data_IF_424447703945
#
_entry.id   IF_424447703945
#
_cell.length_a   1.000
_cell.length_b   1.000
_cell.length_c   1.000
_cell.angle_alpha   90.00
_cell.angle_beta   90.00
_cell.angle_gamma   90.00
#
_symmetry.space_group_name_H-M   'P 1'
#
loop_
_entity.id
_entity.type
_entity.pdbx_description
1 polymer ?
#
# COMPACT_ATOMS: atom_id res chain seq x y z
N UNK A 1 15.67 0.09 21.62
CA UNK A 1 15.53 -0.61 20.70
C UNK A 1 13.59 -1.38 20.96
N UNK A 2 13.49 -1.15 22.45
CA UNK A 2 12.31 -2.14 23.02
C UNK A 2 11.07 -0.56 22.27
N UNK A 3 11.42 0.41 22.47
CA UNK A 3 10.77 1.50 22.31
C UNK A 3 10.16 1.27 20.54
N UNK A 4 11.22 1.15 20.38
CA UNK A 4 10.50 1.76 18.97
C UNK A 4 9.82 0.04 18.71
N UNK A 5 10.14 -0.94 19.16
CA UNK A 5 9.37 -2.03 18.70
C UNK A 5 7.98 -1.82 19.67
N UNK A 6 7.90 -1.34 20.75
CA UNK A 6 6.28 -0.56 21.20
C UNK A 6 5.62 -0.05 20.09
N UNK A 7 6.63 0.78 19.47
CA UNK A 7 5.66 1.97 18.54
C UNK A 7 5.05 1.05 17.26
N UNK A 8 6.45 0.09 17.30
CA UNK A 8 5.43 -0.78 15.51
C UNK A 8 4.49 -1.78 15.77
N UNK A 9 4.22 -2.05 17.29
CA UNK A 9 3.36 -2.88 17.78
C UNK A 9 1.64 -2.39 18.01
N UNK A 10 2.26 -0.88 18.22
CA UNK A 10 1.30 0.00 17.96
C UNK A 10 0.39 0.22 17.09
N UNK A 11 1.32 0.83 15.84
CA UNK A 11 0.89 0.87 14.52
C UNK A 11 0.11 -0.46 14.37
N UNK A 12 0.88 -1.48 14.21
CA UNK A 12 0.30 -2.72 13.47
C UNK A 12 -1.08 -3.21 14.59
N UNK A 13 -1.39 -2.74 15.48
CA UNK A 13 -2.80 -2.71 16.35
C UNK A 13 -3.95 -2.03 15.81
N UNK A 14 -3.36 -0.58 15.65
CA UNK A 14 -4.45 0.15 15.23
C UNK A 14 -4.65 0.08 13.63
N UNK A 15 -3.55 -0.37 12.61
CA UNK A 15 -4.09 -1.09 11.03
C UNK A 15 -5.18 -2.42 11.72
N UNK A 16 -4.78 -3.34 12.70
CA UNK A 16 -5.51 -4.58 12.95
C UNK A 16 -7.19 -4.27 13.42
N UNK A 17 -7.39 -2.93 14.57
CA UNK A 17 -8.61 -2.21 14.54
C UNK A 17 -9.17 -1.92 13.29
N UNK A 18 -8.41 -1.49 12.33
CA UNK A 18 -9.34 -0.67 11.32
C UNK A 18 -9.62 -1.65 10.17
N UNK A 19 -8.65 -3.10 9.97
CA UNK A 19 -9.18 -3.68 8.82
C UNK A 19 -10.17 -4.66 9.50
N UNK A 20 -10.78 -4.69 10.88
CA UNK A 20 -11.33 -5.56 11.40
C UNK A 20 -12.73 -5.20 11.33
N UNK A 21 -12.81 -3.77 11.97
CA UNK A 21 -14.30 -2.82 12.33
C UNK A 21 -15.04 -2.03 11.12
N UNK A 22 -13.52 -1.82 10.05
CA UNK A 22 -13.72 -0.85 9.07
C UNK A 22 -15.08 -1.15 8.42
N UNK A 23 -15.00 -2.33 7.46
CA UNK A 23 -16.18 -3.00 6.91
C UNK A 23 -17.76 -3.06 7.82
N UNK A 24 -17.63 -3.09 8.74
CA UNK A 24 -18.49 -2.99 9.64
C UNK A 24 -19.42 -1.79 9.98
N UNK A 25 -18.15 -0.84 10.05
CA UNK A 25 -18.51 0.64 10.49
C UNK A 25 -19.33 1.39 9.10
N UNK A 26 -18.57 1.06 8.02
CA UNK A 26 -18.82 1.36 6.73
C UNK A 26 -20.01 0.90 6.31
N UNK A 27 -20.42 -0.60 6.21
CA UNK A 27 -21.82 -0.88 6.45
C UNK A 27 -23.05 -0.63 6.70
N UNK A 28 -22.55 -0.37 8.48
CA UNK A 28 -23.71 0.45 8.94
C UNK A 28 -23.77 2.05 8.65
N UNK A 29 -22.87 2.61 8.33
CA UNK A 29 -23.22 4.01 7.45
C UNK A 29 -23.28 4.14 6.23
N UNK A 30 -23.50 2.82 5.33
CA UNK A 30 -24.11 2.54 4.02
C UNK A 30 -25.38 2.96 4.28
N UNK A 31 -25.98 1.84 5.49
CA UNK A 31 -27.31 1.29 5.35
C UNK A 31 -28.57 2.82 6.02
N UNK A 32 -27.40 3.53 6.98
CA UNK A 32 -28.04 4.49 7.62
C UNK A 32 -28.39 5.76 6.89
N UNK A 33 -26.71 6.43 6.32
CA UNK A 33 -26.88 7.60 5.59
C UNK A 33 -26.37 7.65 4.07
N UNK A 34 -26.78 6.70 3.76
CA UNK A 34 -25.75 6.53 2.64
C UNK A 34 -24.45 6.52 2.14
N UNK A 35 -23.98 6.29 0.99
CA UNK A 35 -22.20 5.99 0.81
C UNK A 35 -21.83 7.28 1.38
N UNK A 36 -22.10 8.62 1.00
CA UNK A 36 -21.43 9.56 1.49
C UNK A 36 -21.06 9.87 2.69
N UNK A 37 -21.37 9.35 3.35
CA UNK A 37 -21.02 9.00 5.20
C UNK A 37 -19.54 8.58 5.26
N UNK A 38 -18.96 7.63 4.81
CA UNK A 38 -17.87 7.04 4.57
C UNK A 38 -17.02 7.67 4.34
N UNK A 39 -16.94 8.98 3.22
CA UNK A 39 -15.67 10.29 3.27
C UNK A 39 -16.37 11.25 4.12
N UNK A 40 -17.32 11.65 4.97
CA UNK A 40 -17.50 12.11 6.01
C UNK A 40 -16.72 11.68 7.20
N UNK A 41 -17.36 10.48 7.50
CA UNK A 41 -16.16 9.63 8.64
C UNK A 41 -14.75 9.57 7.91
N UNK A 42 -14.55 9.45 7.02
CA UNK A 42 -12.65 9.83 6.69
C UNK A 42 -12.03 11.23 7.02
N UNK A 43 -12.58 12.28 6.38
CA UNK A 43 -12.49 13.23 6.66
C UNK A 43 -12.43 13.61 8.01
N UNK A 44 -13.71 13.20 9.05
CA UNK A 44 -13.47 13.29 10.50
C UNK A 44 -12.16 12.59 11.03
N UNK A 45 -12.06 11.37 11.11
CA UNK A 45 -10.66 11.01 11.72
C UNK A 45 -9.41 11.76 11.28
N UNK A 46 -9.21 11.97 9.71
CA UNK A 46 -8.09 12.36 9.37
C UNK A 46 -8.04 14.10 9.68
N UNK A 47 -9.22 15.09 9.96
CA UNK A 47 -9.15 16.13 10.89
C UNK A 47 -8.79 15.84 12.40
N UNK A 48 -9.53 14.56 13.22
CA UNK A 48 -9.06 14.64 14.86
C UNK A 48 -7.41 14.18 14.70
N UNK A 49 -7.44 13.00 13.54
CA UNK A 49 -5.75 13.10 13.63
C UNK A 49 -4.82 13.98 13.65
N UNK A 50 -4.76 15.01 12.72
CA UNK A 50 -4.24 15.92 12.42
C UNK A 50 -4.42 16.95 13.49
N UNK A 51 -5.76 17.37 14.37
CA UNK A 51 -5.48 17.78 15.69
C UNK A 51 -4.50 17.53 16.85
N UNK A 52 -4.71 16.01 16.92
CA UNK A 52 -3.92 15.38 17.72
C UNK A 52 -2.32 15.66 17.36
N UNK A 53 -2.10 15.22 16.04
CA UNK A 53 -0.98 15.42 15.79
C UNK A 53 -0.33 17.01 15.99
N UNK A 54 -0.91 17.83 15.68
CA UNK A 54 -0.27 19.26 16.10
C UNK A 54 -0.34 19.70 17.42
N UNK A 55 -1.05 18.82 18.07
CA UNK A 55 -0.75 19.02 19.67
C UNK A 55 -0.06 17.99 20.27
N UNK A 56 0.17 16.82 19.83
CA UNK A 56 0.99 15.59 20.21
C UNK A 56 2.65 15.47 19.91
N UNK A 57 2.83 15.91 18.53
CA UNK A 57 4.56 15.91 17.47
C UNK A 57 4.43 17.08 18.10
N UNK A 58 5.53 16.86 18.45
CA UNK A 58 6.73 17.50 18.60
C UNK A 58 7.82 17.83 17.57
N UNK A 59 7.56 18.77 17.33
CA UNK A 59 8.64 19.01 15.57
C UNK A 59 10.04 18.34 15.64
N UNK A 60 10.13 17.54 15.06
CA UNK A 60 11.40 16.67 14.90
C UNK A 60 12.14 17.44 13.77
N UNK A 61 12.83 18.51 14.28
CA UNK A 61 13.35 19.46 13.02
C UNK A 61 14.64 18.40 13.36
N UNK A 62 15.47 18.32 11.98
CA UNK A 62 16.96 18.06 11.57
C UNK A 62 17.21 19.33 11.55
N UNK A 63 18.11 20.40 12.16
CA UNK A 63 18.77 21.54 11.72
C UNK A 63 19.77 21.46 10.93
N UNK A 64 20.33 20.23 10.61
CA UNK A 64 21.37 20.14 9.15
C UNK A 64 20.48 19.59 7.91
N UNK A 65 18.85 19.48 7.86
CA UNK A 65 18.74 19.05 6.67
C UNK A 65 18.84 20.43 5.68
N UNK A 66 19.75 19.83 4.72
CA UNK A 66 20.47 20.52 4.22
C UNK A 66 19.08 20.13 2.25
N UNK A 67 18.32 20.90 2.16
CA UNK A 67 17.51 20.95 1.10
C UNK A 67 16.58 19.58 0.63
N UNK A 68 15.71 19.09 0.31
CA UNK A 68 14.86 18.08 -0.08
C UNK A 68 15.81 17.39 -1.77
N UNK A 69 15.71 16.59 -2.12
CA UNK A 69 16.37 16.34 -3.24
C UNK A 69 15.18 16.18 -4.49
N UNK A 70 15.25 17.51 -4.54
CA UNK A 70 14.36 17.65 -6.03
C UNK A 70 14.42 17.11 -7.66
N UNK A 71 15.70 16.45 -7.34
CA UNK A 71 15.97 15.91 -8.57
C UNK A 71 15.13 14.34 -8.71
N UNK A 72 15.94 14.03 -7.75
CA UNK A 72 15.13 12.16 -7.15
C UNK A 72 14.21 12.47 -7.12
N UNK A 73 13.19 13.35 -6.43
CA UNK A 73 11.73 13.40 -6.15
C UNK A 73 11.46 13.73 -7.46
N UNK A 74 11.65 14.85 -8.65
CA UNK A 74 10.47 14.79 -9.82
C UNK A 74 11.06 13.53 -10.45
N UNK A 75 11.94 12.82 -10.87
CA UNK A 75 12.48 11.55 -11.66
C UNK A 75 11.56 10.36 -10.82
N UNK A 76 11.89 10.22 -9.83
CA UNK A 76 10.94 9.53 -9.26
C UNK A 76 9.31 9.55 -9.66
N UNK A 77 8.74 10.88 -9.28
CA UNK A 77 7.45 11.47 -9.68
C UNK A 77 7.33 10.67 -11.55
N UNK A 78 7.53 11.10 -12.05
CA UNK A 78 7.69 11.11 -13.78
C UNK A 78 7.87 9.70 -14.11
N UNK A 79 8.42 9.02 -13.44
CA UNK A 79 8.78 7.52 -13.70
C UNK A 79 8.00 6.71 -13.41
N UNK A 80 7.04 7.22 -12.26
CA UNK A 80 5.82 6.08 -11.74
C UNK A 80 4.69 6.08 -11.76
N UNK A 81 4.31 8.34 -12.46
CA UNK A 81 3.58 8.45 -13.15
C UNK A 81 3.19 7.88 -14.69
N UNK A 82 3.95 7.74 -15.09
CA UNK A 82 4.61 6.97 -16.70
C UNK A 82 4.38 5.92 -16.23
N UNK A 83 4.57 5.46 -15.97
CA UNK A 83 4.31 3.71 -15.26
C UNK A 83 2.89 2.95 -15.35
N UNK A 84 2.54 4.18 -14.44
CA UNK A 84 0.71 3.77 -13.80
C UNK A 84 -0.01 4.20 -14.56
N UNK A 85 0.42 5.68 -15.85
CA UNK A 85 -0.47 5.67 -16.49
C UNK A 85 -0.30 4.94 -18.43
N UNK A 86 0.78 4.66 -18.73
CA UNK A 86 1.28 3.13 -19.54
C UNK A 86 0.71 2.23 -19.27
N UNK A 87 0.57 1.49 -17.95
CA UNK A 87 -0.16 0.58 -17.90
C UNK A 87 -1.49 0.69 -17.82
N UNK A 88 -2.19 1.11 -16.99
CA UNK A 88 -3.84 1.45 -17.20
C UNK A 88 -4.41 2.30 -18.89
N UNK A 89 -3.31 2.51 -19.41
CA UNK A 89 -3.50 2.94 -20.61
C UNK A 89 -3.61 1.24 -22.00
N UNK A 90 -2.53 0.71 -21.28
CA UNK A 90 -2.60 -0.80 -22.24
C UNK A 90 -3.69 -1.87 -22.11
N UNK A 91 -4.30 -2.34 -20.89
CA UNK A 91 -5.49 -2.78 -21.62
C UNK A 91 -6.64 -2.20 -22.73
N UNK A 92 -6.57 -0.46 -22.79
CA UNK A 92 -7.70 0.41 -23.76
C UNK A 92 -7.08 0.60 -25.25
N UNK A 93 -5.82 0.86 -25.35
CA UNK A 93 -5.39 0.71 -26.34
C UNK A 93 -4.46 -0.15 -26.95
N UNK A 94 -4.16 -1.11 -25.99
CA UNK A 94 -3.36 -2.11 -26.24
C UNK A 94 -1.97 -1.85 -26.49
N UNK A 95 -0.94 -2.88 -26.14
CA UNK A 95 0.40 -3.03 -25.39
C UNK A 95 1.30 -2.59 -26.69
N UNK A 96 1.08 -2.66 -27.54
CA UNK A 96 1.60 -1.95 -28.47
C UNK A 96 1.40 -0.44 -29.50
N UNK A 97 0.97 -0.16 -29.01
CA UNK A 97 0.04 1.41 -28.94
C UNK A 97 1.40 2.77 -28.89
N UNK A 98 1.52 3.35 -29.86
CA UNK A 98 2.88 3.95 -29.79
C UNK A 98 2.91 4.72 -28.28
N UNK A 99 1.64 5.35 -27.98
CA UNK A 99 1.69 6.12 -26.41
C UNK A 99 1.80 5.24 -25.21
N UNK A 100 1.92 4.15 -25.31
CA UNK A 100 2.05 3.11 -24.18
C UNK A 100 3.08 2.57 -24.22
N UNK A 101 3.99 2.47 -25.14
CA UNK A 101 5.44 2.08 -25.07
C UNK A 101 6.02 3.44 -25.09
N UNK A 102 6.09 4.13 -25.72
CA UNK A 102 6.62 5.82 -25.26
C UNK A 102 6.50 6.08 -23.52
N UNK A 103 5.45 5.78 -22.83
CA UNK A 103 5.40 5.99 -21.32
C UNK A 103 6.23 4.87 -20.78
N UNK A 104 6.17 3.56 -20.91
CA UNK A 104 6.89 2.59 -20.68
C UNK A 104 8.09 2.62 -20.90
N UNK A 105 9.18 3.25 -22.10
CA UNK A 105 10.39 3.44 -22.32
C UNK A 105 10.57 5.05 -20.96
N UNK A 106 9.63 5.82 -21.51
CA UNK A 106 10.28 7.10 -20.68
C UNK A 106 10.16 6.60 -18.60
N UNK A 107 9.27 5.93 -18.69
CA UNK A 107 9.03 5.33 -17.27
C UNK A 107 10.86 4.40 -16.73
N UNK A 108 11.20 4.17 -17.88
CA UNK A 108 12.43 3.06 -17.74
C UNK A 108 13.72 4.21 -17.23
N UNK A 109 13.41 5.22 -18.37
CA UNK A 109 14.83 5.91 -18.32
C UNK A 109 14.75 7.13 -17.56
N UNK A 110 13.40 7.75 -17.23
CA UNK A 110 13.23 8.11 -15.87
C UNK A 110 13.51 7.50 -14.18
N UNK A 111 13.69 6.24 -14.19
CA UNK A 111 14.15 5.33 -13.18
C UNK A 111 15.31 5.10 -13.07
N UNK A 112 15.92 4.88 -13.92
CA UNK A 112 17.17 4.88 -14.62
C UNK A 112 17.73 6.11 -14.02
N UNK A 113 17.42 7.42 -14.52
CA UNK A 113 18.36 8.71 -14.19
C UNK A 113 17.88 8.86 -12.62
N UNK A 114 16.74 8.76 -12.25
CA UNK A 114 16.26 8.52 -10.56
C UNK A 114 17.43 7.76 -10.01
N UNK A 115 18.23 6.44 -10.23
CA UNK A 115 19.35 5.66 -9.90
C UNK A 115 20.06 6.13 -10.00
N UNK A 116 20.40 7.28 -11.22
CA UNK A 116 21.80 7.73 -11.25
C UNK A 116 21.78 9.07 -9.99
N UNK A 117 20.88 9.87 -10.14
CA UNK A 117 20.97 10.79 -9.40
C UNK A 117 20.78 10.38 -8.10
N UNK A 118 19.97 9.72 -7.57
CA UNK A 118 20.40 9.24 -5.77
C UNK A 118 21.62 8.21 -5.47
N UNK A 119 22.59 8.03 -6.28
CA UNK A 119 23.85 7.34 -6.55
C UNK A 119 24.59 8.99 -6.40
N UNK A 120 24.72 9.77 -6.41
CA UNK A 120 25.32 11.00 -6.71
C UNK A 120 25.14 11.92 -5.63
N UNK A 121 23.29 12.11 -4.99
CA UNK A 121 22.71 12.71 -4.35
C UNK A 121 23.95 12.22 -2.82
N UNK A 122 24.20 13.55 -2.29
CA UNK A 122 24.71 13.87 -0.74
C UNK A 122 24.26 12.77 0.28
N UNK A 123 23.02 13.52 -0.13
CA UNK A 123 21.54 12.60 0.99
C UNK A 123 20.82 12.08 0.49
N UNK A 124 20.36 11.03 -0.12
CA UNK A 124 19.59 10.30 -1.27
C UNK A 124 18.16 9.86 -0.15
N UNK A 125 17.53 10.33 -0.94
CA UNK A 125 15.89 10.01 -0.85
C UNK A 125 15.70 8.74 -0.25
N UNK A 126 16.09 7.61 -0.99
CA UNK A 126 15.95 6.87 -0.88
C UNK A 126 17.46 5.65 -1.26
N UNK A 127 18.08 5.20 0.14
CA UNK A 127 19.31 4.65 0.40
C UNK A 127 18.97 3.39 -0.11
N UNK A 128 19.75 3.22 -1.66
CA UNK A 128 19.52 2.38 -2.40
C UNK A 128 20.33 0.93 -1.76
N UNK A 129 21.24 1.19 -0.94
CA UNK A 129 22.03 -0.27 -0.66
C UNK A 129 21.16 -1.15 0.30
N UNK A 130 19.59 -0.70 1.04
CA UNK A 130 19.15 -1.76 1.64
C UNK A 130 18.52 -2.50 0.78
N UNK A 131 18.18 -2.38 -0.62
CA UNK A 131 17.79 -2.72 -1.67
C UNK A 131 18.75 -4.45 -1.63
N UNK A 132 20.41 -4.18 -1.65
CA UNK A 132 20.92 -5.25 -1.42
C UNK A 132 21.27 -6.19 0.02
N UNK A 133 20.12 -5.49 0.48
CA UNK A 133 19.69 -6.72 1.99
C UNK A 133 18.53 -7.83 1.46
N UNK A 134 18.80 -8.73 1.31
CA UNK A 134 17.07 -9.99 0.68
C UNK A 134 16.21 -9.85 1.74
N UNK A 135 16.60 -9.62 2.93
CA UNK A 135 15.40 -9.34 3.55
C UNK A 135 14.63 -8.13 3.82
N UNK A 136 15.25 -6.90 3.50
CA UNK A 136 14.19 -6.02 3.08
C UNK A 136 13.70 -5.85 1.83
N UNK A 137 14.14 -6.36 0.53
CA UNK A 137 13.67 -7.08 -0.50
C UNK A 137 12.17 -7.70 -0.17
N UNK A 138 12.54 -9.07 0.69
CA UNK A 138 11.83 -9.78 1.31
C UNK A 138 9.94 -9.17 2.11
N UNK A 139 10.64 -8.06 2.72
CA UNK A 139 10.19 -7.04 3.65
C UNK A 139 9.45 -6.48 2.96
N UNK A 140 9.73 -6.23 1.71
CA UNK A 140 8.87 -5.28 0.13
C UNK A 140 7.65 -6.22 -0.34
N UNK A 141 8.66 -7.22 -0.84
CA UNK A 141 7.48 -8.48 -1.12
C UNK A 141 6.67 -8.55 -0.39
N UNK A 142 6.62 -8.88 1.09
CA UNK A 142 5.73 -9.13 2.12
C UNK A 142 4.52 -7.96 2.14
N UNK A 143 4.63 -6.56 1.68
CA UNK A 143 4.11 -6.18 1.86
C UNK A 143 3.19 -5.93 0.80
N UNK A 144 3.93 -6.04 -0.71
CA UNK A 144 3.02 -6.22 -1.96
C UNK A 144 2.41 -7.15 -2.27
N UNK A 145 2.80 -8.00 -1.96
CA UNK A 145 1.97 -9.61 -1.80
C UNK A 145 0.48 -9.62 -1.64
N UNK A 146 -0.24 -9.12 -0.45
CA UNK A 146 -1.77 -8.86 -0.22
C UNK A 146 -2.20 -7.76 -1.23
N UNK A 147 -1.46 -6.84 -1.49
CA UNK A 147 -1.95 -5.85 -2.34
C UNK A 147 -2.08 -6.56 -3.52
N UNK A 148 -0.97 -7.29 -4.49
CA UNK A 148 -1.70 -7.50 -5.57
C UNK A 148 -2.65 -8.72 -5.65
N UNK A 149 -2.33 -9.81 -4.65
CA UNK A 149 -2.80 -11.22 -4.46
C UNK A 149 -4.55 -11.12 -3.95
N UNK A 150 -4.65 -10.30 -3.04
CA UNK A 150 -5.87 -10.20 -2.35
C UNK A 150 -6.61 -8.88 -3.02
N UNK A 151 -6.17 -7.53 -3.22
CA UNK A 151 -7.12 -6.72 -3.88
C UNK A 151 -7.72 -6.78 -5.16
N UNK A 152 -6.64 -7.23 -6.13
CA UNK A 152 -7.08 -7.93 -7.05
C UNK A 152 -8.07 -8.41 -7.39
N UNK A 153 -7.83 -9.53 -6.72
CA UNK A 153 -9.22 -10.84 -6.62
C UNK A 153 -10.30 -10.29 -6.02
N UNK A 154 -10.14 -9.78 -5.34
CA UNK A 154 -11.82 -8.95 -4.37
C UNK A 154 -12.53 -8.31 -5.42
N UNK A 155 -11.95 -7.40 -6.45
CA UNK A 155 -12.46 -7.14 -7.44
C UNK A 155 -12.73 -7.87 -8.76
N UNK A 156 -11.76 -8.87 -9.11
CA UNK A 156 -12.06 -9.40 -10.49
C UNK A 156 -12.95 -10.44 -9.95
N UNK A 157 -13.00 -11.48 -8.92
CA UNK A 157 -13.72 -12.59 -8.37
C UNK A 157 -15.36 -12.35 -8.62
N UNK A 158 -16.09 -11.30 -7.71
CA UNK A 158 -17.17 -10.88 -8.09
C UNK A 158 -17.49 -10.75 -9.39
N UNK A 159 -16.99 -9.87 -10.41
CA UNK A 159 -16.81 -9.73 -11.41
C UNK A 159 -16.72 -11.16 -12.31
N UNK A 160 -16.22 -11.94 -11.95
CA UNK A 160 -16.31 -13.03 -12.68
C UNK A 160 -17.36 -14.20 -12.73
N UNK A 161 -17.56 -14.08 -11.24
CA UNK A 161 -18.47 -15.22 -10.54
C UNK A 161 -19.87 -14.56 -10.70
N UNK A 162 -20.39 -13.38 -10.60
CA UNK A 162 -21.66 -12.85 -10.73
C UNK A 162 -21.96 -12.44 -11.98
N UNK A 163 -20.89 -11.61 -12.79
CA UNK A 163 -21.10 -11.48 -14.10
C UNK A 163 -20.69 -12.13 -15.32
N UNK A 164 -20.34 -12.67 -14.87
CA UNK A 164 -19.91 -13.79 -15.94
C UNK A 164 -20.32 -15.28 -16.16
N UNK A 165 -20.21 -15.67 -14.99
CA UNK A 165 -20.54 -16.69 -14.80
C UNK A 165 -22.22 -17.21 -13.92
N UNK A 166 -22.73 -16.35 -14.21
CA UNK A 166 -24.09 -15.88 -13.77
C UNK A 166 -24.55 -16.65 -12.34
N UNK A 167 -23.42 -17.14 -10.99
CA UNK A 167 -23.76 -17.45 -9.44
C UNK A 167 -24.63 -16.82 -8.99
N UNK A 168 -25.21 -17.09 -8.31
CA UNK A 168 -25.71 -16.19 -7.15
C UNK A 168 -25.12 -15.73 -5.89
N UNK A 169 -25.45 -14.77 -6.08
CA UNK A 169 -24.85 -13.67 -5.17
C UNK A 169 -24.30 -14.55 -3.64
N UNK A 170 -25.08 -14.64 -3.44
CA UNK A 170 -24.53 -15.85 -2.06
C UNK A 170 -23.77 -16.89 -1.92
N UNK A 171 -23.50 -17.54 -3.36
CA UNK A 171 -22.77 -18.53 -3.38
C UNK A 171 -21.24 -17.70 -3.93
N UNK A 172 -21.20 -17.18 -4.58
CA UNK A 172 -20.03 -16.17 -4.83
C UNK A 172 -19.27 -15.39 -3.51
N UNK A 173 -20.54 -15.24 -2.48
CA UNK A 173 -19.80 -14.90 -1.29
C UNK A 173 -19.08 -15.77 -0.66
N UNK A 174 -20.10 -16.89 -0.92
CA UNK A 174 -19.40 -18.07 0.21
C UNK A 174 -17.80 -18.19 -0.58
N UNK A 175 -17.62 -18.33 -1.92
CA UNK A 175 -16.38 -18.99 -2.24
C UNK A 175 -15.46 -17.60 -2.11
N UNK A 176 -15.85 -16.39 -1.85
CA UNK A 176 -15.09 -15.53 -1.56
C UNK A 176 -14.71 -15.50 -0.03
N UNK A 177 -15.17 -15.78 1.13
CA UNK A 177 -14.55 -16.41 2.43
C UNK A 177 -13.53 -17.69 2.08
N UNK A 178 -13.39 -18.16 1.14
CA UNK A 178 -11.81 -18.86 0.81
C UNK A 178 -10.77 -17.96 0.57
N UNK A 179 -11.32 -16.99 -0.04
CA UNK A 179 -10.43 -15.58 -0.67
C UNK A 179 -9.54 -14.77 0.77
N UNK A 180 -10.48 -14.47 1.84
CA UNK A 180 -10.87 -13.61 2.59
C UNK A 180 -9.88 -14.35 4.20
N UNK A 181 -10.67 -15.76 4.29
CA UNK A 181 -9.94 -16.56 5.34
C UNK A 181 -8.66 -16.90 5.82
N UNK A 182 -7.64 -17.32 4.91
CA UNK A 182 -6.25 -17.07 5.15
C UNK A 182 -5.68 -15.72 5.93
N UNK A 183 -6.04 -14.65 5.07
CA UNK A 183 -6.03 -13.46 5.37
C UNK A 183 -6.34 -13.30 6.56
N UNK A 184 -7.36 -13.68 7.39
CA UNK A 184 -7.70 -13.58 9.00
C UNK A 184 -7.06 -14.61 9.84
N UNK A 185 -6.87 -15.76 9.08
CA UNK A 185 -6.14 -16.96 9.88
C UNK A 185 -4.49 -16.36 10.02
N UNK A 186 -4.05 -16.71 8.87
CA UNK A 186 -2.50 -16.42 9.13
C UNK A 186 -1.64 -15.34 10.01
N UNK A 187 -2.08 -14.28 10.11
CA UNK A 187 -1.42 -13.23 10.24
C UNK A 187 -1.59 -13.90 12.20
N UNK A 188 -2.82 -14.07 12.54
CA UNK A 188 -3.26 -14.72 14.29
C UNK A 188 -2.26 -15.96 14.60
N UNK A 189 -2.19 -16.95 13.61
CA UNK A 189 -0.86 -17.70 13.18
C UNK A 189 0.37 -17.30 13.46
N UNK A 190 0.85 -16.19 13.22
CA UNK A 190 2.20 -16.13 12.47
C UNK A 190 2.18 -15.63 13.96
N UNK A 191 1.49 -14.45 14.04
CA UNK A 191 1.55 -13.58 15.52
C UNK A 191 1.99 -15.21 16.94
N UNK A 192 0.88 -16.12 16.64
CA UNK A 192 1.16 -17.16 18.12
C UNK A 192 3.17 -17.97 17.40
N UNK A 193 3.23 -18.01 16.14
CA UNK A 193 4.45 -18.48 15.91
C UNK A 193 5.53 -17.77 16.34
N UNK A 194 5.30 -16.32 16.24
CA UNK A 194 6.96 -15.78 16.03
C UNK A 194 7.14 -15.61 17.96
N UNK A 195 6.53 -16.40 18.86
CA UNK A 195 6.70 -15.82 19.80
C UNK A 195 7.16 -16.86 20.19
N UNK A 196 7.33 -17.94 19.59
CA UNK A 196 8.26 -19.42 18.95
C UNK A 196 9.45 -19.22 18.47
N UNK A 197 9.16 -18.84 17.45
CA UNK A 197 10.61 -18.92 16.35
C UNK A 197 11.42 -17.11 16.78
N UNK A 198 12.48 -17.43 17.43
CA UNK A 198 13.41 -16.51 17.84
C UNK A 198 14.15 -15.49 16.28
N UNK A 199 13.77 -14.28 16.03
CA UNK A 199 13.99 -13.07 15.10
C UNK A 199 14.95 -14.01 14.83
N UNK A 200 15.33 -13.94 13.31
CA UNK A 200 16.67 -14.10 12.63
C UNK A 200 17.59 -13.39 12.59
N UNK A 201 18.79 -13.49 13.79
CA UNK A 201 19.53 -12.59 13.88
C UNK A 201 20.17 -12.54 12.40
#
# INVERSE_FOLDING_TARGET
TALRLRAFSFLGTSFGIGLAFGPIASGLLISAFGWRSIFLLVAALAIAAAMLGLRTIRESRDPDATGLDWAGAGTFTIALASLTYGVLQAPQSGWADPLVVTLLAASIICFVAFVVVERQAQRPMLDLTLFAYPRFVGVQFLAAAPAYAFVVLLVLLPIRFIGIEGMNEIKAGQLMICLSGPLLILPMLAGQLARWIAPAT
#
